data_IF_798296628367
#
_entry.id   IF_798296628367
#
_cell.length_a   1.000
_cell.length_b   1.000
_cell.length_c   1.000
_cell.angle_alpha   90.00
_cell.angle_beta   90.00
_cell.angle_gamma   90.00
#
_symmetry.space_group_name_H-M   'P 1'
#
loop_
_entity.id
_entity.type
_entity.pdbx_description
1 polymer ?
#
# COMPACT_ATOMS: atom_id res chain seq x y z
N UNK A 1 -19.32 18.56 -0.43
CA UNK A 1 -18.84 18.46 -1.96
C UNK A 1 -17.23 18.09 -1.55
N UNK A 2 -16.90 16.88 -1.33
CA UNK A 2 -15.27 16.30 -1.19
C UNK A 2 -14.88 16.29 -2.80
N UNK A 3 -14.91 16.84 -3.63
CA UNK A 3 -14.87 16.28 -4.65
C UNK A 3 -13.43 17.47 -5.18
N UNK A 4 -12.85 18.28 -4.25
CA UNK A 4 -11.82 19.39 -4.32
C UNK A 4 -10.58 18.77 -3.17
N UNK A 5 -10.75 17.79 -2.03
CA UNK A 5 -9.76 17.95 -1.19
C UNK A 5 -9.01 16.75 -1.82
N UNK A 6 -7.37 16.63 -1.27
CA UNK A 6 -6.59 15.67 -1.74
C UNK A 6 -6.80 14.24 -0.85
N UNK A 7 -6.67 13.36 -1.17
CA UNK A 7 -6.93 12.06 -0.61
C UNK A 7 -6.11 12.07 0.76
N UNK A 8 -6.58 11.36 2.18
CA UNK A 8 -5.54 11.34 3.06
C UNK A 8 -5.68 10.41 3.86
N UNK A 9 -4.66 9.85 4.69
CA UNK A 9 -5.01 8.19 5.80
C UNK A 9 -5.45 8.64 6.50
N UNK A 10 -6.65 8.27 7.14
CA UNK A 10 -7.60 8.20 8.65
C UNK A 10 -6.50 7.16 9.62
N UNK A 11 -5.80 6.35 9.42
CA UNK A 11 -5.65 5.14 10.32
C UNK A 11 -5.00 4.21 9.74
N UNK A 12 -3.87 4.16 10.77
CA UNK A 12 -3.12 2.86 10.14
C UNK A 12 -3.00 1.64 11.13
N UNK A 13 -3.18 0.44 10.34
CA UNK A 13 -3.81 -0.56 11.21
C UNK A 13 -2.45 -1.64 11.59
N UNK A 14 -1.73 -0.24 12.61
CA UNK A 14 -0.80 -0.98 13.77
C UNK A 14 0.02 -0.28 14.57
N UNK A 15 0.35 -0.77 15.75
CA UNK A 15 0.02 -0.60 17.13
C UNK A 15 1.07 0.86 17.46
N UNK A 16 1.78 0.99 16.31
CA UNK A 16 2.69 2.58 16.65
C UNK A 16 2.14 3.81 16.27
N UNK A 17 0.91 3.05 15.28
CA UNK A 17 0.68 4.76 14.27
C UNK A 17 1.24 5.20 13.40
N UNK A 18 2.70 4.67 13.44
CA UNK A 18 3.93 4.86 11.62
C UNK A 18 3.39 3.59 10.91
N UNK A 19 3.23 4.24 9.59
CA UNK A 19 2.97 3.58 8.39
C UNK A 19 4.16 3.28 7.62
N UNK A 20 4.68 2.43 7.35
CA UNK A 20 5.90 1.77 6.56
C UNK A 20 5.21 1.13 5.22
N UNK A 21 6.60 0.72 4.04
CA UNK A 21 6.22 0.15 3.19
C UNK A 21 5.64 -1.42 3.79
N UNK A 22 4.66 -1.78 3.01
CA UNK A 22 3.78 -2.64 3.01
C UNK A 22 2.77 -3.03 3.81
N UNK A 23 2.18 -1.82 4.91
CA UNK A 23 1.31 -1.86 5.88
C UNK A 23 0.01 -1.75 4.92
N UNK A 24 -0.97 -1.84 6.01
CA UNK A 24 -2.22 -1.46 5.72
C UNK A 24 -2.90 -0.44 6.19
N UNK A 25 -3.13 0.91 5.19
CA UNK A 25 -3.89 2.13 5.97
C UNK A 25 -5.61 1.47 5.70
N UNK A 26 -6.08 2.88 6.19
CA UNK A 26 -7.61 3.41 6.12
C UNK A 26 -7.49 4.65 5.02
N UNK A 27 -7.74 5.13 4.43
CA UNK A 27 -7.63 6.61 3.62
C UNK A 27 -8.75 7.33 2.89
N UNK A 28 -9.44 8.69 2.79
CA UNK A 28 -10.57 9.20 2.62
C UNK A 28 -10.04 9.30 1.57
N UNK A 29 -11.16 9.17 0.51
CA UNK A 29 -11.06 9.54 -1.13
C UNK A 29 -12.42 10.10 -1.77
N UNK A 30 -12.41 11.31 -2.40
CA UNK A 30 -14.00 11.92 -2.39
C UNK A 30 -15.14 11.43 -1.12
N UNK A 31 -14.67 11.31 -0.25
CA UNK A 31 -15.97 11.31 1.15
C UNK A 31 -15.92 10.23 1.86
N UNK A 32 -15.57 8.99 0.35
CA UNK A 32 -15.59 7.29 0.88
C UNK A 32 -14.24 7.22 1.30
N UNK A 33 -14.49 5.68 2.44
CA UNK A 33 -13.18 4.59 3.44
C UNK A 33 -13.35 4.25 2.28
N UNK A 34 -11.76 3.94 2.14
CA UNK A 34 -11.13 2.94 1.35
C UNK A 34 -9.83 2.33 1.93
N UNK A 35 -9.65 0.91 1.74
CA UNK A 35 -8.37 0.67 2.18
C UNK A 35 -7.40 0.42 0.72
N UNK A 36 -5.84 0.67 1.75
CA UNK A 36 -4.55 0.26 0.76
C UNK A 36 -3.43 -0.04 1.75
N UNK A 37 -2.43 -0.06 0.98
CA UNK A 37 -1.27 -0.78 0.83
C UNK A 37 -0.32 0.69 0.78
N UNK A 38 1.16 0.57 1.66
CA UNK A 38 1.58 1.19 1.31
C UNK A 38 2.49 0.91 0.28
N UNK A 39 2.96 1.51 -1.31
CA UNK A 39 4.03 0.59 -1.67
C UNK A 39 5.37 1.55 -2.09
N UNK A 40 5.26 2.90 -1.86
CA UNK A 40 6.62 3.59 -2.06
C UNK A 40 6.42 4.85 -0.47
N UNK A 41 7.34 5.03 -0.21
CA UNK A 41 7.08 6.16 0.45
C UNK A 41 8.47 7.31 1.10
N UNK A 42 8.54 8.45 1.27
CA UNK A 42 9.39 9.34 1.51
C UNK A 42 10.61 9.45 2.48
N UNK A 43 9.86 8.56 3.61
CA UNK A 43 10.27 8.90 4.77
C UNK A 43 11.76 8.18 4.63
N UNK A 44 12.96 7.94 5.57
CA UNK A 44 13.79 7.28 5.22
C UNK A 44 13.86 5.95 6.08
N UNK A 45 14.03 4.81 4.70
CA UNK A 45 14.01 3.87 5.63
C UNK A 45 14.99 2.85 5.95
N UNK A 46 14.90 1.59 6.18
CA UNK A 46 16.03 0.67 6.17
C UNK A 46 16.96 0.26 5.14
N UNK A 47 18.02 0.39 5.47
CA UNK A 47 19.32 -0.01 4.54
C UNK A 47 18.56 -0.98 3.38
N UNK A 48 19.06 -0.89 2.07
CA UNK A 48 18.90 -1.96 1.03
C UNK A 48 17.10 -1.94 0.86
N UNK A 49 16.34 -0.95 1.28
CA UNK A 49 15.07 -0.30 0.89
C UNK A 49 15.00 0.92 0.27
N UNK A 50 14.35 0.49 -1.17
CA UNK A 50 14.49 1.88 -1.89
C UNK A 50 13.70 3.30 -1.63
N UNK A 51 14.31 4.40 -1.91
CA UNK A 51 13.35 5.88 -1.30
C UNK A 51 12.65 5.92 -2.17
N UNK A 52 10.93 6.79 -2.15
CA UNK A 52 10.41 7.79 -3.23
C UNK A 52 10.37 8.60 -2.79
N UNK A 53 10.60 9.75 -3.85
CA UNK A 53 10.07 11.29 -3.48
C UNK A 53 8.86 10.61 -3.26
N UNK A 54 7.58 10.66 -3.68
CA UNK A 54 6.43 10.29 -3.64
C UNK A 54 5.83 9.32 -2.44
N UNK A 55 4.84 9.72 -1.62
CA UNK A 55 4.18 8.71 -1.03
C UNK A 55 3.24 7.96 -1.74
N UNK A 56 3.52 6.81 -2.13
CA UNK A 56 2.75 6.01 -3.27
C UNK A 56 1.63 4.78 -2.20
N UNK A 57 0.44 4.72 -2.73
CA UNK A 57 -0.17 3.57 -2.10
C UNK A 57 -1.34 2.63 -3.45
N UNK A 58 -1.42 1.60 -3.43
CA UNK A 58 -2.36 0.47 -3.67
C UNK A 58 -3.43 0.87 -2.85
N UNK A 59 -5.09 0.86 -3.84
CA UNK A 59 -5.86 1.05 -3.06
C UNK A 59 -6.13 -0.69 -2.89
N UNK A 60 -6.86 -1.43 -1.98
CA UNK A 60 -7.28 -2.84 -1.69
C UNK A 60 -8.65 -3.07 -0.95
N UNK A 61 -9.33 -4.38 -1.57
CA UNK A 61 -10.73 -4.02 -0.75
C UNK A 61 -10.23 -4.67 0.36
N UNK A 62 -11.34 -5.59 1.06
CA UNK A 62 -11.68 -5.83 2.29
C UNK A 62 -10.77 -7.08 2.29
N UNK A 63 -10.84 -8.00 1.42
CA UNK A 63 -10.12 -9.16 0.73
C UNK A 63 -8.95 -9.01 0.58
N UNK A 64 -8.37 -8.12 0.22
CA UNK A 64 -6.74 -7.72 -0.19
C UNK A 64 -6.64 -7.91 -1.51
N UNK A 65 -7.77 -8.05 -2.51
CA UNK A 65 -7.73 -7.97 -3.45
C UNK A 65 -7.79 -6.17 -4.36
N UNK A 66 -6.70 -5.91 -4.82
CA UNK A 66 -6.58 -4.57 -5.51
C UNK A 66 -7.72 -4.08 -6.51
N UNK A 67 -8.46 -2.78 -5.64
CA UNK A 67 -9.03 -2.11 -7.24
C UNK A 67 -8.92 -2.25 -7.87
N UNK A 68 -7.57 -1.57 -8.30
CA UNK A 68 -7.09 -1.00 -9.63
C UNK A 68 -6.59 -2.45 -10.40
N UNK A 69 -6.48 -2.49 -11.61
CA UNK A 69 -6.04 -3.42 -13.01
C UNK A 69 -4.65 -3.45 -13.21
N UNK A 70 -4.02 -2.39 -13.14
CA UNK A 70 -2.77 -2.06 -13.85
C UNK A 70 -2.01 -0.80 -12.36
N UNK A 71 -0.59 -1.27 -11.89
CA UNK A 71 0.44 -0.44 -11.26
C UNK A 71 1.67 -0.36 -12.26
N UNK A 72 1.40 1.08 -12.64
CA UNK A 72 2.61 2.19 -13.69
C UNK A 72 3.89 2.11 -12.61
N UNK A 73 3.88 2.60 -11.34
CA UNK A 73 5.07 3.01 -11.06
C UNK A 73 5.53 1.72 -10.19
N UNK A 74 6.54 1.67 -9.69
CA UNK A 74 7.72 0.51 -9.68
C UNK A 74 7.38 0.11 -8.37
N UNK A 75 7.24 -1.41 -7.63
CA UNK A 75 7.03 -1.57 -6.65
C UNK A 75 8.75 -2.20 -6.03
N UNK A 76 8.89 -1.97 -5.27
CA UNK A 76 9.99 -2.58 -4.05
C UNK A 76 10.17 -4.22 -3.97
N UNK A 77 11.02 -4.73 -4.32
CA UNK A 77 11.26 -6.30 -4.35
C UNK A 77 10.94 -6.44 -2.91
N UNK A 78 11.62 -5.91 -2.14
CA UNK A 78 11.01 -6.43 -0.55
C UNK A 78 9.76 -6.43 0.15
N UNK A 79 8.73 -5.82 -1.02
CA UNK A 79 7.41 -5.97 -0.86
C UNK A 79 6.88 -7.22 -0.94
N UNK A 80 7.50 -8.00 -1.63
CA UNK A 80 7.26 -9.45 -2.11
C UNK A 80 7.49 -10.77 -0.56
N UNK A 81 8.36 -10.50 -0.34
CA UNK A 81 8.86 -11.00 0.99
C UNK A 81 7.87 -10.88 2.11
N UNK A 82 7.72 -9.22 2.69
CA UNK A 82 6.20 -8.86 3.54
C UNK A 82 4.99 -9.30 3.58
N UNK A 83 4.67 -9.44 2.12
CA UNK A 83 3.23 -9.78 1.80
C UNK A 83 2.97 -11.28 1.79
N UNK A 84 3.81 -12.27 1.07
CA UNK A 84 3.80 -13.56 1.68
C UNK A 84 3.92 -13.84 2.94
N UNK A 85 4.52 -12.60 3.84
CA UNK A 85 3.78 -13.39 5.10
C UNK A 85 3.03 -13.16 6.17
N UNK A 86 2.44 -11.50 5.69
CA UNK A 86 1.54 -11.67 5.64
C UNK A 86 0.37 -11.90 5.17
N UNK A 87 0.30 -12.49 3.97
CA UNK A 87 -0.49 -13.72 3.39
C UNK A 87 -0.87 -14.56 4.27
N UNK A 88 0.07 -15.90 4.96
CA UNK A 88 0.27 -16.63 5.30
C UNK A 88 -0.90 -16.64 6.80
N UNK A 89 -0.52 -15.35 7.61
CA UNK A 89 -0.95 -14.87 9.12
C UNK A 89 -2.27 -14.23 9.55
N UNK A 90 -2.62 -13.90 8.45
CA UNK A 90 -4.08 -13.12 7.65
C UNK A 90 -5.55 -13.19 6.73
N UNK A 91 -5.12 -14.64 6.20
CA UNK A 91 -5.96 -15.26 5.44
C UNK A 91 -6.41 -14.02 4.15
N UNK A 92 -5.47 -13.29 3.67
CA UNK A 92 -5.86 -12.29 2.89
C UNK A 92 -4.86 -12.02 1.75
N UNK A 93 -4.78 -12.65 0.56
CA UNK A 93 -4.17 -12.64 -0.44
C UNK A 93 -3.88 -11.75 -1.74
N UNK A 94 -2.44 -11.08 -1.04
CA UNK A 94 -1.71 -9.87 -1.77
C UNK A 94 -0.84 -10.44 -3.02
N UNK A 95 -1.39 -11.85 -3.38
CA UNK A 95 -0.61 -11.93 -4.48
C UNK A 95 -0.85 -11.13 -5.95
N UNK A 96 -2.41 -10.90 -5.67
CA UNK A 96 -2.82 -10.42 -6.83
C UNK A 96 -2.05 -8.99 -7.24
N UNK A 97 -1.78 -7.89 -6.33
CA UNK A 97 -1.42 -6.86 -5.78
C UNK A 97 0.21 -7.15 -6.77
N UNK A 98 1.19 -8.44 -6.16
CA UNK A 98 2.10 -8.18 -7.10
C UNK A 98 2.01 -8.69 -8.58
N UNK A 99 0.70 -9.53 -9.08
CA UNK A 99 0.98 -9.87 -10.24
C UNK A 99 0.17 -8.33 -11.55
N UNK A 100 0.39 -7.51 -10.81
CA UNK A 100 -0.69 -6.32 -11.25
C UNK A 100 0.64 -5.58 -11.58
N UNK A 101 1.48 -5.39 -10.91
CA UNK A 101 3.20 -4.43 -11.06
C UNK A 101 3.98 -4.72 -12.22
N UNK A 102 4.37 -3.84 -12.88
CA UNK A 102 4.72 -3.64 -14.49
C UNK A 102 6.36 -3.74 -14.40
N UNK A 103 6.29 -3.29 -12.61
CA UNK A 103 8.51 -2.95 -12.58
C UNK A 103 8.44 -2.85 -11.29
N UNK A 104 9.64 -4.08 -11.12
CA UNK A 104 9.94 -4.04 -9.41
C UNK A 104 11.66 -3.52 -9.31
N UNK A 105 11.77 -2.69 -8.00
CA UNK A 105 13.06 -2.11 -7.63
C UNK A 105 13.15 -2.93 -6.30
#
# INVERSE_FOLDING_TARGET
>A
MAEGKPPRCIHVYNKKGIGKIGDKILVAIKGEKKKGIIVGAKQNQKTLVPKFDTNNLVLIDDNGTPLGTRIHVPIPTVLRTILKEKTRAKGADYTKLLAIATRFI
#
